data_IF_886135461386
#
_entry.id   IF_886135461386
#
_cell.length_a   1.000
_cell.length_b   1.000
_cell.length_c   1.000
_cell.angle_alpha   90.00
_cell.angle_beta   90.00
_cell.angle_gamma   90.00
#
_symmetry.space_group_name_H-M   'P 1'
#
loop_
_entity.id
_entity.type
_entity.pdbx_description
1 polymer ?
#
# COMPACT_ATOMS: atom_id res chain seq x y z
N UNK A 1 30.50 -10.11 -2.52
CA UNK A 1 29.58 -9.54 -2.80
C UNK A 1 29.84 -8.27 -3.28
N UNK A 2 29.31 -7.85 -4.46
CA UNK A 2 29.02 -6.36 -4.47
C UNK A 2 27.94 -5.99 -3.78
N UNK A 3 28.50 -4.79 -3.33
CA UNK A 3 27.72 -3.74 -2.26
C UNK A 3 27.58 -2.60 -2.69
N UNK A 4 26.23 -1.83 -2.85
CA UNK A 4 25.53 -0.88 -3.25
C UNK A 4 24.75 -0.02 -2.01
N UNK A 5 25.22 1.84 -2.44
CA UNK A 5 24.69 2.33 -1.15
C UNK A 5 23.32 2.72 -1.75
N UNK A 6 22.54 2.80 -0.52
CA UNK A 6 20.92 3.09 -1.17
C UNK A 6 21.17 4.67 0.06
N UNK A 7 20.41 5.74 -0.53
CA UNK A 7 20.58 7.05 -0.19
C UNK A 7 19.02 7.47 -0.05
N UNK A 8 18.81 8.61 0.77
CA UNK A 8 17.40 9.16 0.72
C UNK A 8 17.87 10.34 1.33
N UNK A 9 17.05 11.64 0.99
CA UNK A 9 16.97 12.16 1.95
C UNK A 9 16.01 12.28 3.16
N UNK A 10 15.97 12.81 4.43
CA UNK A 10 15.17 12.55 5.74
C UNK A 10 15.71 14.03 6.35
N UNK A 11 14.33 14.78 6.70
CA UNK A 11 14.29 15.77 7.78
C UNK A 11 15.40 15.38 9.21
N UNK A 12 15.35 16.14 10.02
CA UNK A 12 16.14 15.97 11.50
C UNK A 12 15.53 15.34 12.23
N UNK A 13 14.39 15.51 12.35
CA UNK A 13 13.75 14.93 13.36
C UNK A 13 12.93 13.99 13.12
N UNK A 14 12.74 13.28 11.72
CA UNK A 14 12.52 11.84 11.96
C UNK A 14 13.87 11.06 11.83
N UNK A 15 14.77 11.58 11.56
CA UNK A 15 16.01 10.93 11.85
C UNK A 15 16.26 10.70 13.13
N UNK A 16 16.25 11.40 13.96
CA UNK A 16 16.00 11.27 15.24
C UNK A 16 15.24 10.20 15.95
N UNK A 17 13.69 10.85 15.41
CA UNK A 17 13.11 9.81 16.22
C UNK A 17 13.41 7.93 15.57
N UNK A 18 13.68 8.36 14.16
CA UNK A 18 13.97 6.81 13.61
C UNK A 18 15.25 5.98 14.67
N UNK A 19 16.30 7.29 14.68
CA UNK A 19 17.40 6.13 15.41
C UNK A 19 17.54 5.90 16.63
N UNK A 20 16.60 6.30 17.62
CA UNK A 20 16.42 6.31 18.83
C UNK A 20 15.52 5.10 18.99
N UNK A 21 14.58 4.92 18.36
CA UNK A 21 13.66 3.35 17.87
C UNK A 21 14.11 2.43 17.61
N UNK A 22 15.07 2.74 16.81
CA UNK A 22 15.94 1.65 16.23
C UNK A 22 17.25 1.07 17.55
N UNK A 23 17.52 1.92 18.35
CA UNK A 23 18.57 1.53 19.43
C UNK A 23 17.70 1.09 20.20
N UNK A 24 16.56 1.16 20.34
CA UNK A 24 15.74 1.15 21.57
C UNK A 24 15.41 -0.59 21.25
N UNK A 25 15.80 -1.24 19.85
CA UNK A 25 15.30 -2.27 19.45
C UNK A 25 16.74 -3.50 19.02
N UNK A 26 17.69 -2.57 19.59
CA UNK A 26 19.45 -3.12 19.17
C UNK A 26 19.84 -3.74 17.85
N UNK A 27 18.99 -2.02 17.29
CA UNK A 27 19.43 -2.02 15.57
C UNK A 27 20.20 -0.89 15.27
N UNK A 28 21.05 -1.02 14.17
CA UNK A 28 21.35 0.06 13.33
C UNK A 28 20.58 0.77 12.28
N UNK A 29 20.02 1.77 12.73
CA UNK A 29 19.18 2.58 11.23
C UNK A 29 19.84 1.77 10.12
N UNK A 30 20.65 1.46 9.55
CA UNK A 30 21.68 0.82 8.00
C UNK A 30 20.84 -0.60 8.13
N UNK A 31 20.84 -1.48 9.62
CA UNK A 31 20.34 -3.15 9.39
C UNK A 31 18.68 -2.68 9.65
N UNK A 32 17.97 -1.87 10.01
CA UNK A 32 16.65 -1.83 10.22
C UNK A 32 16.54 -1.78 8.49
N UNK A 33 16.91 -0.25 7.50
CA UNK A 33 16.75 -0.09 6.15
C UNK A 33 17.01 -1.07 5.42
N UNK A 34 18.17 -1.92 5.84
CA UNK A 34 18.25 -3.52 4.91
C UNK A 34 17.22 -4.32 4.90
N UNK A 35 16.70 -4.51 6.23
CA UNK A 35 15.27 -5.31 7.01
C UNK A 35 14.21 -5.13 6.28
N UNK A 36 13.96 -3.95 5.95
CA UNK A 36 13.08 -3.47 5.63
C UNK A 36 12.75 -4.23 4.08
N UNK A 37 13.96 -3.49 3.04
CA UNK A 37 14.12 -3.68 1.78
C UNK A 37 14.33 -4.79 1.52
N UNK A 38 14.47 -6.06 2.39
CA UNK A 38 14.11 -7.87 2.33
C UNK A 38 12.82 -8.00 2.83
N UNK A 39 11.47 -7.41 3.50
CA UNK A 39 10.79 -7.76 3.42
C UNK A 39 9.84 -6.98 2.37
N UNK A 40 10.47 -5.98 1.86
CA UNK A 40 9.06 -5.55 0.51
C UNK A 40 10.11 -6.92 -0.52
N UNK A 41 10.87 -7.42 -0.77
CA UNK A 41 11.37 -8.59 -1.83
C UNK A 41 10.14 -9.28 -1.00
N UNK A 42 10.09 -9.85 0.10
CA UNK A 42 9.94 -11.14 0.63
C UNK A 42 7.96 -10.98 0.32
N UNK A 43 7.42 -10.33 0.38
CA UNK A 43 6.07 -9.71 0.41
C UNK A 43 5.72 -9.22 -1.13
N UNK A 44 6.35 -8.95 -2.00
CA UNK A 44 5.84 -8.37 -3.34
C UNK A 44 5.28 -6.96 -3.24
N UNK A 45 5.61 -6.19 -2.07
CA UNK A 45 5.33 -5.13 -1.78
C UNK A 45 5.61 -4.50 -0.92
N UNK A 46 4.72 -2.78 -0.36
CA UNK A 46 5.43 -2.82 1.23
C UNK A 46 5.07 -3.75 2.29
N UNK A 47 5.66 -4.03 3.34
CA UNK A 47 5.27 -5.35 3.94
C UNK A 47 4.39 -4.11 5.72
N UNK A 48 3.63 -2.96 5.17
CA UNK A 48 2.90 -3.02 5.99
C UNK A 48 1.61 -2.05 5.29
N UNK A 49 0.39 -2.13 5.98
CA UNK A 49 -0.82 -1.42 5.41
C UNK A 49 -0.49 0.47 4.99
N UNK A 50 -0.34 0.39 3.77
CA UNK A 50 -0.34 1.71 3.25
C UNK A 50 -2.24 2.14 3.13
N UNK A 51 -2.29 3.12 4.21
CA UNK A 51 -3.69 3.44 4.23
C UNK A 51 -3.49 5.53 4.36
N UNK A 52 -3.78 5.37 3.28
CA UNK A 52 -3.95 7.29 3.32
C UNK A 52 -5.30 7.43 4.52
N UNK A 53 -5.21 8.25 5.05
CA UNK A 53 -5.64 9.05 6.47
C UNK A 53 -7.73 8.82 5.61
N UNK A 54 -7.54 9.62 4.23
CA UNK A 54 -8.90 9.25 3.67
C UNK A 54 -8.64 8.77 2.52
N UNK A 55 -10.17 8.23 1.56
CA UNK A 55 -9.57 7.25 0.76
C UNK A 55 -9.26 8.10 -0.94
N UNK A 56 -8.51 7.58 -1.33
CA UNK A 56 -8.22 8.40 -2.69
C UNK A 56 -9.06 8.88 -3.56
N UNK A 57 -8.77 9.94 -4.74
CA UNK A 57 -10.12 10.34 -5.35
C UNK A 57 -10.98 9.48 -6.17
N UNK A 58 -10.41 8.52 -6.92
CA UNK A 58 -10.85 7.42 -7.38
C UNK A 58 -12.33 6.82 -6.37
N UNK A 59 -11.45 6.42 -5.06
CA UNK A 59 -12.79 5.50 -3.97
C UNK A 59 -13.67 6.65 -3.45
N UNK A 60 -13.15 8.16 -3.52
CA UNK A 60 -14.11 8.84 -2.66
C UNK A 60 -15.56 9.20 -4.35
N UNK A 61 -15.01 9.54 -5.15
CA UNK A 61 -15.66 9.45 -6.45
C UNK A 61 -17.02 8.36 -6.27
N UNK A 62 -16.32 6.80 -6.59
CA UNK A 62 -16.87 5.81 -6.50
C UNK A 62 -18.41 5.57 -5.26
N UNK A 63 -17.82 6.52 -4.02
CA UNK A 63 -18.35 5.68 -2.59
C UNK A 63 -19.99 7.00 -3.00
N UNK A 64 -19.49 8.74 -3.91
CA UNK A 64 -20.45 9.67 -3.82
C UNK A 64 -21.66 9.20 -4.97
N UNK A 65 -20.84 8.37 -6.09
CA UNK A 65 -21.85 7.34 -7.02
C UNK A 65 -22.69 6.73 -6.40
N UNK A 66 -22.10 6.25 -5.64
CA UNK A 66 -23.08 4.86 -4.99
C UNK A 66 -23.96 5.49 -4.45
N UNK A 67 -24.13 6.96 -3.42
CA UNK A 67 -24.71 7.69 -2.38
C UNK A 67 -25.90 8.74 -3.43
N UNK A 68 -25.43 8.90 -4.57
CA UNK A 68 -26.71 9.17 -5.63
C UNK A 68 -27.14 8.76 -6.30
N UNK A 69 -27.06 6.95 -5.69
CA UNK A 69 -28.65 5.92 -6.14
C UNK A 69 -27.77 5.54 -8.13
N UNK A 70 -26.84 6.30 -8.32
CA UNK A 70 -26.15 5.69 -9.52
C UNK A 70 -25.35 4.34 -9.62
N UNK A 71 -25.37 3.44 -8.66
CA UNK A 71 -24.53 2.01 -8.72
C UNK A 71 -25.27 1.17 -9.50
N UNK A 72 -24.79 0.36 -9.91
CA UNK A 72 -24.70 -0.87 -10.99
C UNK A 72 -25.55 -1.90 -9.67
N UNK A 73 -27.25 -2.25 -10.24
CA UNK A 73 -28.08 -3.59 -9.95
C UNK A 73 -28.27 -4.28 -10.60
N UNK A 74 -27.72 -5.18 -9.89
CA UNK A 74 -28.28 -6.86 -10.54
C UNK A 74 -29.11 -7.89 -9.75
N UNK A 75 -29.77 -8.24 -10.61
CA UNK A 75 -31.29 -8.75 -10.13
C UNK A 75 -31.14 -10.22 -9.48
N UNK A 76 -29.89 -10.93 -9.39
CA UNK A 76 -29.55 -12.33 -8.96
C UNK A 76 -28.14 -11.87 -8.50
N UNK A 77 -27.78 -13.33 -7.52
CA UNK A 77 -26.34 -13.20 -7.41
C UNK A 77 -25.36 -13.17 -8.80
N UNK A 78 -25.98 -14.77 -9.78
CA UNK A 78 -25.59 -15.71 -11.38
C UNK A 78 -25.38 -14.18 -11.46
N UNK A 79 -26.27 -13.38 -11.93
CA UNK A 79 -26.07 -12.54 -13.26
C UNK A 79 -25.13 -11.50 -12.40
N UNK A 80 -24.78 -10.81 -11.49
CA UNK A 80 -23.76 -10.23 -10.42
C UNK A 80 -22.28 -10.35 -10.88
N UNK A 81 -22.24 -12.03 -10.93
CA UNK A 81 -21.33 -12.67 -11.27
C UNK A 81 -20.89 -12.58 -12.86
N UNK A 82 -21.64 -13.10 -13.29
CA UNK A 82 -21.71 -12.71 -15.09
C UNK A 82 -20.87 -11.65 -15.31
N UNK A 83 -21.91 -10.64 -14.95
CA UNK A 83 -21.28 -9.04 -15.07
C UNK A 83 -20.03 -8.86 -14.80
N UNK A 84 -19.05 -9.21 -13.80
CA UNK A 84 -18.17 -9.04 -13.14
C UNK A 84 -17.10 -10.18 -13.85
N UNK A 85 -17.32 -10.86 -14.43
CA UNK A 85 -16.29 -11.73 -14.55
C UNK A 85 -15.99 -11.69 -16.21
N UNK A 86 -17.10 -10.93 -17.17
CA UNK A 86 -17.30 -10.55 -18.31
C UNK A 86 -16.36 -9.38 -18.69
N UNK A 87 -15.20 -9.20 -18.31
CA UNK A 87 -13.84 -8.13 -19.47
C UNK A 87 -13.63 -7.48 -18.38
N UNK A 88 -14.14 -6.71 -17.19
CA UNK A 88 -14.27 -5.66 -16.81
C UNK A 88 -13.20 -5.16 -15.42
N UNK A 89 -12.51 -6.58 -15.60
CA UNK A 89 -11.62 -6.36 -14.11
C UNK A 89 -9.67 -5.80 -15.37
N UNK A 90 -9.90 -4.94 -14.95
CA UNK A 90 -8.87 -4.03 -15.67
C UNK A 90 -7.84 -3.47 -14.85
N UNK A 91 -7.57 -3.97 -13.53
CA UNK A 91 -7.26 -3.58 -12.30
C UNK A 91 -6.66 -4.47 -11.24
N UNK A 92 -6.83 -5.53 -11.93
CA UNK A 92 -5.58 -6.47 -10.97
C UNK A 92 -4.30 -6.92 -11.08
N UNK A 93 -2.99 -5.80 -11.43
CA UNK A 93 -1.99 -6.05 -11.40
C UNK A 93 -1.48 -6.51 -10.49
N UNK A 94 -0.60 -7.60 -10.32
CA UNK A 94 0.13 -8.75 -9.49
C UNK A 94 0.90 -7.76 -8.36
#
# INVERSE_FOLDING_TARGET
MKSEMLSTRIDHDTKVAFTNICDDVGLSPSQAIKLFARAVINHGGIPFAIKARQPNETTVAAMQELAAGKGQQSKSVDAMLDELTEGKVQSAHP
#
